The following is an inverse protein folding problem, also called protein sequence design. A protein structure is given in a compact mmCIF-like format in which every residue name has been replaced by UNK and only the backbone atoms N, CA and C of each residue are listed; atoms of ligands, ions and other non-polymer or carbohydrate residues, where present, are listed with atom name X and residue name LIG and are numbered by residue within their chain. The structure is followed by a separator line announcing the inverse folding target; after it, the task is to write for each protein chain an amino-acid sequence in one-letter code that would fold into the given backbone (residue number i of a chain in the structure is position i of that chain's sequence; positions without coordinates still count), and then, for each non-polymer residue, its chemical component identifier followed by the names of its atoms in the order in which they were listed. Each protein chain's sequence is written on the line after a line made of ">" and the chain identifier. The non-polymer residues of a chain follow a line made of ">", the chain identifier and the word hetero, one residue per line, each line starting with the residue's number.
data_IF_376383206607
#
_entry.id   IF_376383206607
#
_cell.length_a   1.000
_cell.length_b   1.000
_cell.length_c   1.000
_cell.angle_alpha   90.00
_cell.angle_beta   90.00
_cell.angle_gamma   90.00
#
_symmetry.space_group_name_H-M   'P 1'
#
loop_
_entity.id
_entity.type
_entity.pdbx_description
1 polymer ?
#
# COMPACT_ATOMS: atom_id res chain seq x y z
N UNK A 1 -21.72 4.34 -2.82
CA UNK A 1 -21.13 2.86 -2.77
C UNK A 1 -20.08 2.59 -1.36
N UNK A 2 -20.42 1.54 -0.57
CA UNK A 2 -19.83 1.38 0.48
C UNK A 2 -18.41 0.89 0.06
N UNK A 3 -17.46 1.64 -0.27
CA UNK A 3 -16.01 0.86 -0.48
C UNK A 3 -15.69 0.38 1.04
N UNK A 4 -15.19 -1.26 0.67
CA UNK A 4 -14.99 -2.01 1.78
C UNK A 4 -13.77 -1.45 2.12
N UNK A 5 -13.75 -0.65 3.52
CA UNK A 5 -12.07 0.04 3.69
C UNK A 5 -11.23 -1.44 3.66
N UNK A 6 -10.44 -1.44 3.65
CA UNK A 6 -9.12 -2.31 3.73
C UNK A 6 -8.97 -1.95 5.29
N UNK A 7 -9.36 -2.88 6.67
CA UNK A 7 -8.74 -2.93 7.73
C UNK A 7 -7.15 -3.74 8.03
N UNK A 8 -6.19 -2.68 8.11
CA UNK A 8 -4.81 -2.98 8.54
C UNK A 8 -4.54 -2.58 9.58
N UNK A 9 -5.15 -4.52 10.28
CA UNK A 9 -4.59 -4.63 11.79
C UNK A 9 -2.99 -5.32 12.23
N UNK A 10 -2.53 -5.49 11.63
CA UNK A 10 -0.85 -5.75 11.88
C UNK A 10 -0.21 -5.55 10.49
N UNK A 11 1.37 -5.82 11.04
CA UNK A 11 2.17 -5.34 10.31
C UNK A 11 2.02 -6.34 9.00
N UNK A 12 1.39 -7.82 9.38
CA UNK A 12 1.66 -8.59 7.86
C UNK A 12 0.22 -8.30 7.20
N UNK A 13 -0.74 -7.73 7.20
CA UNK A 13 -1.52 -6.67 6.62
C UNK A 13 -1.07 -5.81 5.91
N UNK A 14 -0.28 -4.72 6.18
CA UNK A 14 0.65 -3.79 5.67
C UNK A 14 1.62 -4.36 4.27
N UNK A 15 2.22 -5.71 4.67
CA UNK A 15 2.68 -6.16 3.67
C UNK A 15 1.92 -7.01 2.69
N UNK A 16 0.83 -7.22 2.52
CA UNK A 16 0.08 -7.44 1.33
C UNK A 16 -0.30 -6.56 0.22
N UNK A 17 0.06 -5.39 -0.04
CA UNK A 17 -0.05 -4.55 -0.55
C UNK A 17 1.11 -4.47 -1.37
N UNK A 18 1.00 -4.56 -3.12
CA UNK A 18 1.80 -4.69 -3.94
C UNK A 18 1.54 -3.60 -4.85
N UNK A 19 2.72 -3.12 -5.58
CA UNK A 19 2.98 -2.02 -6.73
C UNK A 19 2.32 -2.84 -7.90
N UNK A 20 1.71 -1.91 -9.11
CA UNK A 20 1.26 -3.34 -10.10
C UNK A 20 2.59 -3.87 -10.68
N UNK A 21 3.81 -3.41 -10.47
CA UNK A 21 5.16 -4.68 -10.35
C UNK A 21 5.44 -5.56 -9.95
N UNK A 22 4.40 -6.06 -8.64
CA UNK A 22 4.73 -6.74 -7.93
C UNK A 22 5.47 -6.24 -6.71
N UNK A 23 5.96 -5.28 -6.52
CA UNK A 23 7.22 -5.24 -5.16
C UNK A 23 5.94 -4.85 -3.63
N UNK A 24 6.49 -4.60 -2.98
CA UNK A 24 6.26 -4.22 -1.17
C UNK A 24 5.92 -2.82 -1.39
N UNK A 25 4.89 -2.41 -1.04
CA UNK A 25 4.54 -0.77 -1.25
C UNK A 25 4.30 -0.49 0.55
N UNK A 26 4.43 0.68 0.41
CA UNK A 26 4.37 1.29 2.43
C UNK A 26 3.41 2.39 1.98
N UNK A 27 2.31 2.35 2.86
CA UNK A 27 1.43 3.92 2.97
C UNK A 27 2.17 5.06 3.26
N UNK A 28 1.36 5.88 2.33
CA UNK A 28 1.82 7.33 3.32
C UNK A 28 0.94 8.43 2.94
N UNK A 29 1.27 9.45 3.69
CA UNK A 29 0.12 10.39 4.04
C UNK A 29 -1.36 10.21 2.98
N UNK A 30 -0.82 10.52 1.41
CA UNK A 30 -1.83 10.50 0.30
C UNK A 30 -2.21 9.53 -0.90
N UNK A 31 -0.36 8.78 -0.40
CA UNK A 31 -0.14 7.63 -2.15
C UNK A 31 0.50 6.72 -1.55
N UNK A 32 0.57 5.54 -1.85
CA UNK A 32 1.28 4.38 -1.82
C UNK A 32 2.61 4.77 -2.34
N UNK A 33 3.81 3.74 -1.65
CA UNK A 33 5.04 4.42 -1.77
C UNK A 33 6.06 3.18 -1.89
N UNK A 34 6.53 2.62 -3.55
CA UNK A 34 7.26 1.45 -3.42
C UNK A 34 8.81 1.84 -3.59
N UNK A 35 9.23 1.16 -2.45
CA UNK A 35 10.91 1.21 -2.09
C UNK A 35 11.50 0.97 -3.22
N UNK A 36 11.42 -0.39 -4.16
CA UNK A 36 11.84 -1.16 -4.97
C UNK A 36 11.52 0.21 -6.12
N UNK A 37 10.89 0.58 -6.95
CA UNK A 37 10.88 1.82 -7.92
C UNK A 37 11.81 2.72 -7.09
N UNK A 38 11.39 3.33 -6.22
CA UNK A 38 12.55 4.44 -5.88
C UNK A 38 13.74 4.55 -6.00
N UNK A 39 13.93 2.97 -5.45
CA UNK A 39 15.57 2.72 -5.77
C UNK A 39 15.89 2.25 -6.80
N UNK A 40 14.95 1.48 -8.26
CA UNK A 40 15.45 1.31 -9.56
C UNK A 40 14.93 2.76 -10.04
N UNK A 41 16.31 2.78 -11.24
CA UNK A 41 16.82 3.72 -11.51
C UNK A 41 16.36 3.66 -12.88
N UNK A 42 14.87 3.45 -13.08
CA UNK A 42 14.15 3.32 -14.36
C UNK A 42 13.06 4.54 -14.68
N UNK A 43 13.61 4.92 -15.47
CA UNK A 43 12.94 6.58 -15.83
C UNK A 43 11.16 6.04 -16.10
N UNK A 44 10.48 5.15 -16.23
CA UNK A 44 8.96 4.96 -15.82
C UNK A 44 8.64 4.26 -14.72
N UNK A 45 9.67 4.50 -14.13
CA UNK A 45 9.27 3.45 -11.90
C UNK A 45 8.60 4.67 -11.56
N UNK A 46 7.85 4.95 -11.43
CA UNK A 46 7.14 5.91 -10.32
C UNK A 46 7.39 5.66 -8.99
N UNK A 47 8.00 5.89 -7.90
CA UNK A 47 7.58 5.39 -6.47
C UNK A 47 6.49 5.72 -5.89
N UNK A 48 5.73 6.87 -5.90
CA UNK A 48 4.92 7.18 -5.70
C UNK A 48 3.14 6.42 -6.53
N UNK A 49 2.40 5.69 -6.08
CA UNK A 49 1.14 4.98 -7.25
C UNK A 49 -0.54 5.41 -6.15
N UNK A 50 -0.90 5.83 -6.62
CA UNK A 50 -1.93 6.32 -6.19
C UNK A 50 -3.15 4.59 -5.70
N UNK A 51 -2.69 3.52 -6.84
CA UNK A 51 -3.81 2.55 -6.58
C UNK A 51 -2.33 0.78 -5.89
N UNK A 52 -2.19 0.69 -5.02
CA UNK A 52 -2.01 -0.56 -4.45
C UNK A 52 -3.09 -1.91 -4.73
N UNK A 53 -2.26 -2.95 -5.20
CA UNK A 53 -3.14 -4.26 -5.57
C UNK A 53 -3.00 -5.11 -3.87
N UNK A 54 -3.96 -5.50 -3.37
CA UNK A 54 -3.85 -6.84 -2.60
C UNK A 54 -3.73 -7.84 -3.46
N UNK A 55 -2.32 -8.67 -3.19
CA UNK A 55 -2.19 -10.13 -3.03
C UNK A 55 -2.95 -10.84 -2.93
N UNK A 56 -3.73 -10.80 -1.77
CA UNK A 56 -4.77 -11.81 -1.09
C UNK A 56 -5.82 -12.11 -2.08
N UNK A 57 -6.46 -10.68 -2.10
CA UNK A 57 -7.63 -10.45 -2.39
C UNK A 57 -7.93 -10.46 -4.66
N UNK A 58 -6.65 -9.63 -5.21
CA UNK A 58 -6.55 -9.17 -6.56
C UNK A 58 -6.65 -7.76 -6.59
N UNK A 59 -7.32 -6.88 -5.85
CA UNK A 59 -7.94 -5.90 -5.91
C UNK A 59 -7.33 -4.93 -5.79
N UNK A 60 -7.46 -3.64 -6.31
CA UNK A 60 -6.60 -2.72 -6.13
C UNK A 60 -7.64 -2.09 -5.21
N UNK A 61 -6.72 -1.20 -3.86
CA UNK A 61 -6.67 -0.59 -3.23
C UNK A 61 -6.24 1.36 -3.20
N UNK A 62 -7.15 2.28 -3.28
CA UNK A 62 -6.55 3.47 -2.98
C UNK A 62 -6.04 3.94 -1.27
N UNK A 63 -5.29 5.05 -1.09
CA UNK A 63 -4.99 5.15 0.45
C UNK A 63 -6.18 5.57 1.33
N UNK A 64 -7.18 6.00 0.45
CA UNK A 64 -8.64 6.62 1.34
C UNK A 64 -9.31 5.10 1.47
N UNK A 65 -9.50 4.13 0.28
CA UNK A 65 -9.76 2.68 0.82
C UNK A 65 -9.41 2.25 1.66
N UNK A 66 -8.43 2.62 2.50
CA UNK A 66 -7.32 1.66 3.10
C UNK A 66 -7.24 2.41 4.36
N UNK A 67 -8.24 1.87 6.20
CA UNK A 67 -8.25 2.37 6.88
C UNK A 67 -7.03 1.61 7.88
N UNK A 68 -6.23 2.50 8.38
CA UNK A 68 -4.58 1.67 9.06
C UNK A 68 -5.52 1.98 10.64
N UNK A 69 -5.16 0.45 11.55
CA UNK A 69 -5.76 0.55 12.92
C UNK A 69 -4.84 1.17 13.86
N UNK A 70 -4.28 2.28 13.68
CA UNK A 70 -2.89 2.81 14.77
C UNK A 70 -2.76 2.29 16.01
N UNK A 71 -3.94 1.46 16.76
CA UNK A 71 -3.63 0.85 17.65
C UNK A 71 -3.04 -0.53 17.79
N UNK A 72 -3.09 -0.87 16.62
CA UNK A 72 -2.45 -1.94 16.09
C UNK A 72 -1.09 -2.28 15.99
N UNK A 73 -0.09 -3.09 16.72
CA UNK A 73 1.30 -2.95 16.92
C UNK A 73 1.68 -2.95 15.87
N UNK A 74 2.84 -2.22 15.61
CA UNK A 74 3.28 -2.30 14.07
C UNK A 74 3.17 -2.00 13.16
N UNK A 75 1.75 -0.93 13.27
CA UNK A 75 1.26 0.13 12.04
C UNK A 75 2.04 1.07 12.48
N UNK A 76 3.07 1.68 11.72
CA UNK A 76 3.65 2.95 12.23
C UNK A 76 3.52 4.19 10.76
N UNK A 77 3.31 5.02 10.62
CA UNK A 77 3.21 6.45 9.96
C UNK A 77 4.86 6.22 9.31
N UNK A 78 5.33 5.86 8.04
CA UNK A 78 6.74 6.20 7.33
C UNK A 78 6.92 7.64 7.11
#
# INVERSE_FOLDING_TARGET
>A
MSVEKLKIETQEDSWRLRCPNGHKVAPTNNHWYCHSCANSWHEDAEPEIDEAIDEKTGRSYTRDDVELDFDAPGVYYA
#
